data_IF_709289250762
#
_entry.id   IF_709289250762
#
_cell.length_a   1.000
_cell.length_b   1.000
_cell.length_c   1.000
_cell.angle_alpha   90.00
_cell.angle_beta   90.00
_cell.angle_gamma   90.00
#
_symmetry.space_group_name_H-M   'P 1'
#
loop_
_entity.id
_entity.type
_entity.pdbx_description
1 polymer ?
#
# COMPACT_ATOMS: atom_id res chain seq x y z
N UNK A 1 -16.99 -7.43 11.99
CA UNK A 1 -15.69 -6.97 10.99
C UNK A 1 -15.19 -6.31 11.77
N UNK A 2 -13.75 -6.92 11.90
CA UNK A 2 -12.39 -5.92 13.17
C UNK A 2 -11.83 -5.32 11.27
N UNK A 3 -11.47 -3.83 11.98
CA UNK A 3 -10.67 -2.82 10.82
C UNK A 3 -9.96 -2.00 12.16
N UNK A 4 -9.12 -1.35 11.47
CA UNK A 4 -8.00 -0.23 12.02
C UNK A 4 -8.22 0.45 11.27
N UNK A 5 -8.02 1.87 11.50
CA UNK A 5 -7.63 3.27 10.62
C UNK A 5 -6.27 3.75 11.19
N UNK A 6 -5.75 3.82 9.98
CA UNK A 6 -4.13 4.35 10.35
C UNK A 6 -3.92 5.85 9.66
N UNK A 7 -3.73 6.91 10.07
CA UNK A 7 -3.95 7.98 9.53
C UNK A 7 -2.56 8.30 9.06
N UNK A 8 -2.43 8.88 7.50
CA UNK A 8 -1.15 8.83 6.73
C UNK A 8 -0.92 10.49 7.05
N UNK A 9 0.22 10.78 7.13
CA UNK A 9 0.53 12.35 7.42
C UNK A 9 0.90 12.88 5.89
N UNK A 10 0.38 14.19 6.26
CA UNK A 10 0.32 14.96 4.74
C UNK A 10 2.02 14.59 3.67
N UNK A 11 3.05 14.89 4.66
CA UNK A 11 4.63 14.74 4.09
C UNK A 11 4.22 13.21 3.53
N UNK A 12 3.66 12.02 3.97
CA UNK A 12 4.08 11.01 2.67
C UNK A 12 2.87 11.23 2.10
N UNK A 13 2.21 11.91 2.09
CA UNK A 13 0.58 11.51 1.07
C UNK A 13 1.24 12.50 0.26
N UNK A 14 2.33 13.56 0.40
CA UNK A 14 2.98 14.01 -0.91
C UNK A 14 4.21 14.25 -0.73
N UNK A 15 4.75 13.08 -0.69
CA UNK A 15 6.60 12.65 -0.30
C UNK A 15 6.79 11.62 -1.61
N UNK A 16 7.82 11.02 -1.50
CA UNK A 16 7.96 10.03 -1.93
C UNK A 16 7.25 8.73 -1.93
N UNK A 17 7.26 8.19 -3.39
CA UNK A 17 6.10 6.68 -3.39
C UNK A 17 6.63 5.27 -2.69
N UNK A 18 7.96 5.20 -2.57
CA UNK A 18 8.95 4.78 -1.24
C UNK A 18 7.90 4.47 -0.31
N UNK A 19 8.49 5.75 0.80
CA UNK A 19 7.63 6.11 1.81
C UNK A 19 6.21 5.94 2.20
N UNK A 20 5.38 6.26 0.93
CA UNK A 20 4.21 5.86 0.71
C UNK A 20 3.74 4.97 1.31
N UNK A 21 4.41 3.58 0.56
CA UNK A 21 3.97 1.89 0.66
C UNK A 21 4.54 1.45 1.68
N UNK A 22 5.57 2.01 1.90
CA UNK A 22 6.24 1.64 3.71
C UNK A 22 5.10 2.15 4.70
N UNK A 23 4.72 2.74 4.79
CA UNK A 23 3.94 3.57 5.74
C UNK A 23 2.78 2.53 5.44
N UNK A 24 2.11 1.79 4.27
CA UNK A 24 1.32 1.16 4.38
C UNK A 24 1.80 -0.43 4.77
N UNK A 25 2.55 -0.47 4.23
CA UNK A 25 3.32 -1.87 5.17
C UNK A 25 3.58 -1.91 6.42
N UNK A 26 3.52 -0.72 7.56
CA UNK A 26 3.96 -0.58 8.55
C UNK A 26 2.79 -1.34 8.95
N UNK A 27 1.73 -0.01 8.95
CA UNK A 27 0.54 -0.29 9.67
C UNK A 27 -0.28 -1.75 9.09
N UNK A 28 -0.02 -2.34 7.94
CA UNK A 28 -0.39 -3.76 8.09
C UNK A 28 0.85 -4.81 8.94
N UNK A 29 1.83 -4.78 8.96
CA UNK A 29 2.63 -5.05 9.82
C UNK A 29 2.20 -4.80 11.23
N UNK A 30 1.82 -3.85 12.13
CA UNK A 30 1.20 -3.52 13.04
C UNK A 30 -0.35 -4.17 13.98
N UNK A 31 -1.13 -4.06 12.11
CA UNK A 31 -2.40 -4.84 12.12
C UNK A 31 -1.74 -6.53 12.80
N UNK A 32 -1.24 -6.97 11.74
CA UNK A 32 -0.75 -8.07 11.86
C UNK A 32 0.08 -8.61 13.33
N UNK A 33 0.61 -7.88 14.00
CA UNK A 33 0.87 -8.26 15.45
C UNK A 33 -0.10 -8.01 16.58
N UNK A 34 -1.04 -7.01 16.98
CA UNK A 34 -2.16 -6.72 17.61
C UNK A 34 -3.19 -7.99 17.27
N UNK A 35 -3.29 -8.73 16.24
CA UNK A 35 -4.10 -9.95 15.62
C UNK A 35 -3.43 -11.05 16.58
N UNK A 36 -2.04 -11.52 16.30
CA UNK A 36 -1.37 -12.37 16.76
C UNK A 36 -1.29 -13.54 15.15
N UNK A 37 -1.48 -12.34 14.16
CA UNK A 37 -1.39 -12.92 12.94
C UNK A 37 -0.01 -13.41 12.07
N UNK A 38 1.04 -12.94 12.41
CA UNK A 38 2.72 -12.84 12.05
C UNK A 38 3.08 -14.31 11.90
N UNK A 39 2.27 -15.26 12.55
CA UNK A 39 3.01 -16.38 12.74
C UNK A 39 2.22 -17.59 11.10
N UNK A 40 1.10 -16.67 10.64
CA UNK A 40 0.45 -17.22 9.70
C UNK A 40 1.38 -17.42 8.96
N UNK A 41 1.81 -18.35 7.64
CA UNK A 41 2.67 -18.41 6.35
C UNK A 41 2.06 -17.61 5.85
N UNK A 42 1.08 -17.13 5.07
CA UNK A 42 0.96 -16.48 3.90
C UNK A 42 -0.52 -16.01 4.19
N UNK A 43 -0.74 -14.76 3.93
CA UNK A 43 -2.40 -14.13 3.89
C UNK A 43 -3.03 -13.74 3.03
N UNK A 44 -4.13 -14.12 2.46
CA UNK A 44 -4.73 -13.46 1.06
C UNK A 44 -4.87 -12.01 1.38
N UNK A 45 -4.57 -11.27 0.39
CA UNK A 45 -5.13 -9.67 0.95
C UNK A 45 -5.65 -9.24 -0.61
N UNK A 46 -6.95 -8.42 -0.32
CA UNK A 46 -7.57 -7.69 -1.30
C UNK A 46 -6.76 -6.33 -1.34
N UNK A 47 -6.48 -5.71 -1.97
CA UNK A 47 -5.64 -3.97 -2.39
C UNK A 47 -6.80 -3.11 -2.77
N UNK A 48 -7.59 -2.94 -2.14
CA UNK A 48 -8.68 -1.51 -3.04
C UNK A 48 -7.95 0.03 -2.62
N UNK A 49 -7.34 -0.30 -3.88
CA UNK A 49 -6.94 1.08 -4.08
C UNK A 49 -7.14 1.92 -4.93
N UNK A 50 -8.54 3.27 -4.54
CA UNK A 50 -9.16 3.95 -5.31
C UNK A 50 -8.70 5.18 -5.77
N UNK A 51 -7.93 4.99 -6.63
CA UNK A 51 -7.63 6.21 -7.81
C UNK A 51 -7.57 5.26 -8.95
N UNK A 52 -7.16 6.49 -10.03
CA UNK A 52 -7.24 5.80 -11.66
C UNK A 52 -6.76 4.73 -11.60
N UNK A 53 -6.49 3.64 -11.84
CA UNK A 53 -5.64 2.29 -12.51
C UNK A 53 -5.91 2.03 -13.67
N UNK A 54 -4.55 1.61 -14.79
CA UNK A 54 -4.86 0.70 -15.77
C UNK A 54 -4.50 -0.53 -15.13
N UNK A 55 -5.26 -1.14 -14.85
CA UNK A 55 -5.56 -2.97 -14.79
C UNK A 55 -4.83 -3.43 -15.63
N UNK A 56 -3.67 -4.33 -15.58
CA UNK A 56 -3.37 -4.86 -16.40
C UNK A 56 -3.65 -6.76 -16.09
N UNK A 57 -3.85 -7.22 -14.90
CA UNK A 57 -4.42 -8.21 -14.86
C UNK A 57 -4.90 -8.17 -13.19
N UNK A 58 -5.02 -9.12 -12.24
CA UNK A 58 -5.64 -8.73 -11.05
C UNK A 58 -4.93 -8.90 -10.28
N UNK A 59 -3.42 -8.56 -10.14
CA UNK A 59 -2.63 -8.57 -9.24
C UNK A 59 -1.41 -7.51 -9.72
N UNK A 60 -1.80 -6.80 -11.53
CA UNK A 60 -1.02 -5.78 -11.49
C UNK A 60 -1.59 -4.47 -11.80
N UNK A 61 -1.38 -3.61 -11.66
CA UNK A 61 -2.14 -2.23 -12.18
C UNK A 61 -0.92 -0.98 -12.29
N UNK A 62 -1.00 -0.74 -13.07
CA UNK A 62 -0.25 1.35 -13.41
C UNK A 62 -1.07 2.33 -12.82
N UNK A 63 -0.51 2.80 -12.06
CA UNK A 63 -1.33 4.24 -11.51
C UNK A 63 -0.95 5.56 -12.53
N UNK A 64 -2.72 5.35 -13.10
CA UNK A 64 -2.73 6.86 -14.23
C UNK A 64 -2.50 8.11 -13.51
N UNK A 65 -2.55 8.36 -12.96
CA UNK A 65 -2.74 9.70 -12.38
C UNK A 65 -3.16 9.60 -10.66
N UNK A 66 -2.59 10.51 -10.02
CA UNK A 66 -2.97 11.05 -8.37
C UNK A 66 -4.58 11.53 -8.31
N UNK A 67 -5.17 11.55 -7.38
CA UNK A 67 -6.01 12.10 -6.83
C UNK A 67 -6.35 12.58 -5.61
N UNK A 68 -7.58 13.11 -4.92
CA UNK A 68 -7.69 13.46 -3.71
C UNK A 68 -6.52 14.31 -2.66
N UNK A 69 -5.98 15.06 -3.28
CA UNK A 69 -4.37 15.83 -2.47
C UNK A 69 -3.61 14.56 -2.38
N UNK A 70 -3.51 13.40 -2.57
CA UNK A 70 -1.96 12.97 -2.90
C UNK A 70 -1.41 13.31 -4.09
N UNK A 71 -0.12 13.23 -3.51
CA UNK A 71 0.89 13.22 -4.91
C UNK A 71 2.08 12.79 -4.34
N UNK A 72 2.27 11.38 -4.45
CA UNK A 72 3.20 10.86 -4.35
C UNK A 72 4.36 10.71 -5.16
N UNK A 73 5.50 11.30 -5.34
CA UNK A 73 6.61 11.19 -6.19
C UNK A 73 6.96 9.70 -6.94
N UNK A 74 6.74 9.74 -8.25
CA UNK A 74 7.32 8.24 -8.86
C UNK A 74 6.47 7.10 -8.68
N UNK A 75 5.22 7.25 -8.94
CA UNK A 75 4.39 6.02 -8.77
C UNK A 75 3.65 6.10 -9.79
N UNK A 76 3.05 7.06 -10.50
CA UNK A 76 2.33 7.46 -11.65
C UNK A 76 2.84 6.55 -12.79
N UNK A 77 2.34 5.72 -13.53
CA UNK A 77 2.72 5.36 -14.35
C UNK A 77 3.24 3.79 -14.21
N UNK A 78 3.49 3.73 -12.97
CA UNK A 78 4.33 2.57 -12.50
C UNK A 78 3.63 1.15 -11.10
N UNK A 79 3.58 -0.17 -11.22
CA UNK A 79 2.21 -0.83 -10.95
C UNK A 79 2.39 -0.57 -9.38
N UNK A 80 1.02 -0.19 -8.58
CA UNK A 80 1.07 0.03 -7.44
C UNK A 80 0.75 -1.74 -6.80
N UNK A 81 0.94 -2.30 -6.99
CA UNK A 81 0.90 -3.89 -6.80
C UNK A 81 2.56 -4.55 -6.27
N UNK A 82 3.12 -3.74 -7.35
CA UNK A 82 4.17 -4.27 -6.57
C UNK A 82 5.39 -3.21 -5.89
N UNK A 83 4.79 -1.91 -5.38
CA UNK A 83 4.65 -0.90 -4.85
C UNK A 83 4.48 -1.89 -3.61
N UNK A 84 3.22 -2.01 -3.10
CA UNK A 84 3.04 -2.66 -1.99
C UNK A 84 3.90 -4.10 -1.33
N UNK A 85 3.94 -4.74 -2.91
CA UNK A 85 4.50 -5.75 -2.49
C UNK A 85 6.04 -5.77 -1.74
N UNK A 86 6.63 -5.32 -2.46
CA UNK A 86 7.98 -4.33 -1.91
C UNK A 86 8.12 -3.93 -0.38
N UNK A 87 7.12 -3.03 0.00
CA UNK A 87 6.73 -2.53 1.31
C UNK A 87 6.78 -4.04 2.23
N UNK A 88 5.95 -4.92 1.82
CA UNK A 88 5.83 -6.04 2.96
C UNK A 88 7.48 -6.60 2.74
N UNK A 89 7.99 -7.03 2.12
CA UNK A 89 9.07 -7.66 1.19
C UNK A 89 10.12 -7.35 2.19
N UNK A 90 10.68 -5.84 2.22
CA UNK A 90 11.45 -4.97 3.32
C UNK A 90 11.29 -5.19 4.90
N UNK A 91 10.21 -5.78 5.15
CA UNK A 91 9.53 -5.72 6.55
C UNK A 91 9.35 -7.37 6.70
N UNK A 92 9.94 -8.38 6.08
CA UNK A 92 10.15 -9.73 6.47
C UNK A 92 10.93 -9.86 7.20
#
# INVERSE_FOLDING_TARGET
>A
MTGKVYRIPEEIMRGVGTALFDHIGQCLADFLEEHNLKESKELPLGFTFSFPVEQENLTAGKLINWTKGFNAKGVEGQDVVQFLRDACDRRK
#
